data_IF_075394494246
#
_entry.id   IF_075394494246
#
_cell.length_a   1.000
_cell.length_b   1.000
_cell.length_c   1.000
_cell.angle_alpha   90.00
_cell.angle_beta   90.00
_cell.angle_gamma   90.00
#
_symmetry.space_group_name_H-M   'P 1'
#
loop_
_entity.id
_entity.type
_entity.pdbx_description
1 polymer ?
#
# COMPACT_ATOMS: atom_id res chain seq x y z
N UNK A 1 2.65 17.24 28.34
CA UNK A 1 2.63 17.00 27.07
C UNK A 1 3.97 17.00 26.02
N UNK A 2 4.03 16.10 25.66
CA UNK A 2 5.19 16.48 24.73
C UNK A 2 5.41 16.28 23.21
N UNK A 3 5.60 17.17 22.91
CA UNK A 3 6.18 16.91 21.57
C UNK A 3 7.03 16.16 20.74
N UNK A 4 6.88 15.36 19.89
CA UNK A 4 8.13 14.17 19.25
C UNK A 4 8.35 14.55 17.65
N UNK A 5 9.41 14.61 17.84
CA UNK A 5 9.96 14.27 15.87
C UNK A 5 9.67 13.77 15.02
N UNK A 6 9.16 14.11 13.86
CA UNK A 6 8.63 12.78 12.84
C UNK A 6 9.83 11.92 12.74
N UNK A 7 10.97 11.52 13.30
CA UNK A 7 11.70 10.74 13.60
C UNK A 7 10.99 9.46 14.37
N UNK A 8 10.84 10.34 15.94
CA UNK A 8 10.45 9.83 17.03
C UNK A 8 8.64 9.00 16.54
N UNK A 9 7.99 9.94 16.25
CA UNK A 9 6.55 9.33 15.39
C UNK A 9 7.21 8.05 14.88
N UNK A 10 7.61 8.01 14.19
CA UNK A 10 7.85 6.83 12.89
C UNK A 10 8.43 5.91 13.91
N UNK A 11 9.37 5.96 14.64
CA UNK A 11 9.20 4.82 15.72
C UNK A 11 8.47 4.31 16.34
N UNK A 12 7.68 5.22 17.01
CA UNK A 12 6.36 4.94 17.94
C UNK A 12 5.05 4.37 17.16
N UNK A 13 5.12 4.76 16.02
CA UNK A 13 3.84 4.02 14.85
C UNK A 13 4.21 2.85 14.32
N UNK A 14 6.03 2.25 14.32
CA UNK A 14 6.30 1.55 13.76
C UNK A 14 6.32 1.84 11.85
N UNK A 15 6.03 3.41 11.67
CA UNK A 15 6.04 3.52 10.25
C UNK A 15 7.84 4.26 9.40
N UNK A 16 8.05 4.07 8.51
CA UNK A 16 8.64 5.11 7.79
C UNK A 16 8.63 6.80 7.73
N UNK A 17 9.65 7.23 7.71
CA UNK A 17 9.38 8.78 7.42
C UNK A 17 8.87 9.59 6.68
N UNK A 18 9.34 9.21 5.01
CA UNK A 18 8.30 9.57 4.15
C UNK A 18 6.86 9.40 4.19
N UNK A 19 6.82 8.09 5.29
CA UNK A 19 4.73 8.03 5.54
C UNK A 19 4.68 9.28 6.61
N UNK A 20 5.06 9.51 7.48
CA UNK A 20 4.58 10.29 8.50
C UNK A 20 4.20 11.94 8.11
N UNK A 21 5.33 11.98 6.52
CA UNK A 21 5.48 13.05 5.71
C UNK A 21 4.30 13.21 5.40
N UNK A 22 3.61 12.10 4.70
CA UNK A 22 2.94 12.23 3.67
C UNK A 22 1.14 12.01 4.34
N UNK A 23 1.06 11.76 5.85
CA UNK A 23 -0.12 12.04 6.92
C UNK A 23 -0.07 13.00 7.08
N UNK A 24 0.88 13.51 7.85
CA UNK A 24 0.81 15.27 7.68
C UNK A 24 0.58 16.10 6.53
N UNK A 25 1.14 15.84 5.27
CA UNK A 25 0.33 16.24 3.56
C UNK A 25 -0.83 16.08 3.84
N UNK A 26 -1.31 14.97 4.03
CA UNK A 26 -2.83 14.06 4.00
C UNK A 26 -3.71 15.11 5.11
N UNK A 27 -3.48 15.71 6.01
CA UNK A 27 -4.21 16.60 7.00
C UNK A 27 -4.47 15.16 8.11
N UNK A 28 -4.14 14.12 8.20
CA UNK A 28 -4.69 13.02 8.75
C UNK A 28 -3.98 12.64 10.47
N UNK A 29 -2.59 13.55 10.12
CA UNK A 29 -1.91 13.68 11.52
C UNK A 29 -1.55 15.14 11.76
N UNK A 30 -2.54 16.29 12.65
CA UNK A 30 -1.65 17.03 13.07
C UNK A 30 -0.09 17.04 13.17
N UNK A 31 0.41 18.19 12.84
CA UNK A 31 1.57 18.89 13.55
C UNK A 31 2.00 20.11 13.11
N UNK A 32 2.42 20.15 14.10
CA UNK A 32 2.99 21.93 14.29
C UNK A 32 4.83 22.14 13.37
N UNK A 33 4.83 22.92 12.39
CA UNK A 33 6.05 23.50 12.06
C UNK A 33 6.65 24.51 12.41
N UNK A 34 7.86 23.85 12.99
CA UNK A 34 8.85 24.78 13.90
C UNK A 34 9.88 24.86 13.38
N UNK A 35 10.51 25.92 12.37
CA UNK A 35 11.36 26.09 11.09
C UNK A 35 11.17 24.89 10.44
N UNK A 36 12.34 24.50 9.55
CA UNK A 36 12.36 23.65 9.13
C UNK A 36 11.86 22.01 9.46
N UNK A 37 11.77 21.76 10.46
CA UNK A 37 10.87 20.26 11.12
C UNK A 37 9.58 20.62 11.60
N UNK A 38 8.75 19.36 11.65
CA UNK A 38 7.26 19.43 12.45
C UNK A 38 7.26 18.29 13.19
N UNK A 39 6.93 19.35 14.12
CA UNK A 39 6.59 18.27 15.48
C UNK A 39 5.40 17.73 15.82
N UNK A 40 4.81 16.95 16.24
CA UNK A 40 3.52 16.14 16.46
C UNK A 40 3.35 16.01 17.84
N UNK A 41 2.26 16.26 18.49
CA UNK A 41 2.16 15.78 20.33
C UNK A 41 1.66 14.22 20.27
N UNK A 42 2.31 13.60 20.68
CA UNK A 42 2.10 12.51 21.54
C UNK A 42 0.81 11.62 21.69
N UNK A 43 -0.12 12.73 21.99
CA UNK A 43 -1.30 12.61 21.68
C UNK A 43 -1.89 11.88 20.41
N UNK A 44 -1.98 13.00 19.66
CA UNK A 44 -2.27 13.20 18.30
C UNK A 44 -1.97 11.77 17.50
N UNK A 45 -0.67 10.52 18.09
CA UNK A 45 -0.30 9.57 17.63
C UNK A 45 -1.58 8.76 17.30
N UNK A 46 -2.66 8.54 18.60
CA UNK A 46 -3.38 7.71 18.95
C UNK A 46 -4.89 8.06 17.10
N UNK A 47 -4.57 9.31 16.92
CA UNK A 47 -5.74 9.09 15.61
C UNK A 47 -5.20 8.46 14.33
N UNK A 48 -3.74 8.35 14.31
CA UNK A 48 -3.57 7.28 13.09
C UNK A 48 -2.96 5.79 13.53
N UNK A 49 -3.08 5.47 14.69
CA UNK A 49 -2.77 3.85 15.54
C UNK A 49 -3.60 3.10 15.01
N UNK A 50 -4.58 3.39 14.56
CA UNK A 50 -6.07 2.27 13.74
C UNK A 50 -6.08 2.36 12.78
N UNK A 51 -5.26 1.43 12.20
CA UNK A 51 -4.79 1.20 10.96
C UNK A 51 -4.32 -0.26 10.70
N UNK A 52 -5.72 -1.00 10.08
CA UNK A 52 -5.34 -2.20 9.15
C UNK A 52 -3.76 -2.25 8.04
N UNK A 53 -2.77 -2.69 8.84
CA UNK A 53 -1.91 -2.58 7.25
C UNK A 53 -1.98 -3.25 6.07
N UNK A 54 -2.06 -2.62 5.04
CA UNK A 54 -2.83 -2.73 3.50
C UNK A 54 -2.04 -2.22 2.63
N UNK A 55 -1.22 -2.80 2.11
CA UNK A 55 -1.29 -3.80 0.83
C UNK A 55 -0.70 -4.76 1.03
N UNK A 56 -1.37 -6.11 0.07
CA UNK A 56 -0.90 -7.44 0.54
C UNK A 56 0.22 -7.38 -0.36
N UNK A 57 1.19 -8.03 0.46
CA UNK A 57 2.59 -8.03 -0.22
C UNK A 57 2.17 -9.23 -1.74
N UNK A 58 2.57 -8.85 -3.04
CA UNK A 58 2.22 -9.74 -3.70
C UNK A 58 2.89 -10.66 -3.62
N UNK A 59 2.15 -11.82 -3.43
CA UNK A 59 2.96 -13.24 -3.27
C UNK A 59 4.01 -13.40 -4.04
N UNK A 60 4.76 -14.10 -3.64
CA UNK A 60 6.09 -14.34 -3.96
C UNK A 60 5.83 -14.94 -5.30
N UNK A 61 7.15 -14.46 -5.80
CA UNK A 61 7.02 -15.09 -7.82
C UNK A 61 6.61 -16.66 -8.45
N UNK A 62 6.89 -17.49 -7.50
CA UNK A 62 6.84 -18.55 -8.19
C UNK A 62 5.12 -19.06 -8.55
N UNK A 63 4.35 -18.19 -8.03
CA UNK A 63 2.60 -18.70 -8.60
C UNK A 63 2.32 -18.05 -9.44
N UNK A 64 2.81 -17.06 -9.63
CA UNK A 64 1.92 -16.27 -11.17
C UNK A 64 2.55 -16.94 -12.74
N UNK A 65 3.95 -17.71 -12.39
CA UNK A 65 4.25 -18.47 -13.75
C UNK A 65 3.27 -20.09 -13.97
N UNK A 66 2.47 -20.25 -12.60
CA UNK A 66 1.42 -21.11 -13.05
C UNK A 66 -0.10 -21.26 -13.82
N UNK A 67 -0.38 -19.66 -13.54
CA UNK A 67 -1.94 -19.51 -14.14
C UNK A 67 -1.47 -19.38 -15.92
N UNK A 68 -0.49 -18.63 -16.07
CA UNK A 68 -0.31 -18.49 -17.13
C UNK A 68 -0.83 -19.14 -18.25
N UNK A 69 0.34 -20.81 -17.51
CA UNK A 69 0.58 -21.56 -18.53
C UNK A 69 -1.01 -22.30 -18.94
N UNK A 70 -1.76 -22.12 -17.99
CA UNK A 70 -2.88 -22.85 -17.88
C UNK A 70 -4.40 -22.03 -18.79
N UNK A 71 -4.05 -20.91 -18.76
CA UNK A 71 -4.93 -20.08 -20.14
C UNK A 71 -4.60 -19.98 -21.46
N UNK A 72 -3.33 -20.10 -21.50
CA UNK A 72 -2.72 -20.31 -23.22
C UNK A 72 -3.11 -21.43 -23.87
N UNK A 73 -3.64 -22.66 -22.68
CA UNK A 73 -3.73 -23.83 -23.39
C UNK A 73 -5.59 -24.08 -23.41
N UNK A 74 -6.05 -22.94 -22.92
CA UNK A 74 -7.59 -23.06 -22.81
C UNK A 74 -8.37 -22.58 -23.73
N UNK A 75 -7.60 -21.43 -24.81
CA UNK A 75 -8.15 -19.75 -25.31
C UNK A 75 -8.24 -19.81 -27.13
N UNK A 76 -7.53 -21.36 -27.51
CA UNK A 76 -8.12 -20.92 -28.80
C UNK A 76 -8.21 -22.48 -29.41
N UNK A 77 -9.94 -22.36 -30.37
CA UNK A 77 -10.23 -23.01 -31.25
C UNK A 77 -11.91 -23.26 -31.41
N UNK A 78 -12.98 -21.84 -30.45
CA UNK A 78 -13.71 -22.00 -30.76
C UNK A 78 -13.78 -21.11 -32.50
N UNK A 79 -14.59 -21.73 -33.43
CA UNK A 79 -14.91 -20.88 -34.74
C UNK A 79 -14.10 -21.82 -35.82
N UNK A 80 -14.71 -22.73 -36.53
CA UNK A 80 -15.14 -22.61 -38.26
C UNK A 80 -15.79 -23.87 -38.47
N UNK A 81 -17.19 -23.92 -38.29
CA UNK A 81 -17.78 -24.89 -39.14
C UNK A 81 -17.89 -24.14 -39.94
N UNK A 82 -17.38 -25.12 -41.42
CA UNK A 82 -17.36 -24.96 -42.49
C UNK A 82 -17.82 -26.57 -43.15
N UNK A 83 -19.46 -26.31 -43.23
CA UNK A 83 -20.14 -27.20 -44.22
C UNK A 83 -19.02 -27.53 -45.48
N UNK A 84 -19.01 -28.35 -46.47
CA UNK A 84 -20.14 -29.43 -46.40
C UNK A 84 -21.03 -29.29 -48.00
N UNK A 85 -20.72 -30.24 -48.87
CA UNK A 85 -20.60 -31.06 -50.04
C UNK A 85 -21.46 -29.69 -51.17
N UNK A 86 -20.70 -29.84 -52.87
CA UNK A 86 -21.36 -30.45 -53.56
C UNK A 86 -19.87 -30.86 -54.62
#
# INVERSE_FOLDING_TARGET
MSLLTTNEVAVRLGVTLPRVHALIRDGRLPAEKMGRDYFIKESDLALVADRKPGRPKSLPAPEKAALDQRNASNGRAASKIKGGGK
#
